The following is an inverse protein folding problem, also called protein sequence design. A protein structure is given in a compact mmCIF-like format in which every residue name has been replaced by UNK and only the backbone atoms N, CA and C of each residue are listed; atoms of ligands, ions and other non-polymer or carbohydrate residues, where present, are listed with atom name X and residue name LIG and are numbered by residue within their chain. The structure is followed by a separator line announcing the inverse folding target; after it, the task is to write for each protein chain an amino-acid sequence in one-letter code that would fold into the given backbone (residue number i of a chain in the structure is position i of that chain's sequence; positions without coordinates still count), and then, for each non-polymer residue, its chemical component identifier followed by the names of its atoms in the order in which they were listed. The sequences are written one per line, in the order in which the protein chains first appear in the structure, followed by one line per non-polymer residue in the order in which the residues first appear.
data_IF_947292014593
#
_entry.id   IF_947292014593
#
_cell.length_a   1.000
_cell.length_b   1.000
_cell.length_c   1.000
_cell.angle_alpha   90.00
_cell.angle_beta   90.00
_cell.angle_gamma   90.00
#
_symmetry.space_group_name_H-M   'P 1'
#
loop_
_entity.id
_entity.type
_entity.pdbx_description
1 polymer ?
#
# COMPACT_ATOMS: atom_id res chain seq x y z
N UNK A 1 -3.92 -13.84 -1.08
CA UNK A 1 -5.41 -13.09 -0.73
C UNK A 1 -5.41 -14.07 0.84
N UNK A 2 -5.38 -13.25 2.07
CA UNK A 2 -5.76 -13.74 3.16
C UNK A 2 -6.85 -15.44 3.64
N UNK A 3 -7.90 -14.84 2.50
CA UNK A 3 -9.24 -15.47 2.26
C UNK A 3 -9.06 -17.03 1.86
N UNK A 4 -7.97 -17.12 1.08
CA UNK A 4 -7.63 -18.04 0.07
C UNK A 4 -8.12 -18.09 -1.79
N UNK A 5 -8.73 -16.84 -1.68
CA UNK A 5 -9.51 -16.45 -2.71
C UNK A 5 -8.03 -16.23 -3.77
N UNK A 6 -6.86 -16.39 -3.47
CA UNK A 6 -5.64 -15.94 -4.09
C UNK A 6 -5.20 -16.52 -5.18
N UNK A 7 -4.12 -16.19 -5.88
CA UNK A 7 -3.21 -17.45 -6.94
C UNK A 7 -2.04 -17.35 -6.16
N UNK A 8 -1.55 -18.37 -6.42
CA UNK A 8 -1.62 -19.69 -7.69
C UNK A 8 -2.17 -21.00 -6.63
N UNK A 9 -1.69 -20.49 -5.40
CA UNK A 9 -2.22 -22.11 -4.75
C UNK A 9 -3.12 -21.78 -3.95
N UNK A 10 -3.80 -20.88 -3.65
CA UNK A 10 -5.16 -20.54 -2.86
C UNK A 10 -5.22 -20.93 -1.47
N UNK A 11 -3.77 -20.53 -1.59
CA UNK A 11 -3.61 -20.44 0.23
C UNK A 11 -4.41 -19.37 1.18
N UNK A 12 -4.86 -19.76 2.55
CA UNK A 12 -5.62 -19.06 3.31
C UNK A 12 -4.38 -18.51 4.50
N UNK A 13 -4.62 -18.03 5.04
CA UNK A 13 -4.59 -17.42 6.90
C UNK A 13 -3.09 -18.11 6.99
N UNK A 14 -3.22 -18.92 7.86
CA UNK A 14 -1.46 -19.37 8.44
C UNK A 14 -0.52 -19.69 7.45
N UNK A 15 -1.49 -20.50 6.27
CA UNK A 15 -0.55 -21.21 4.99
C UNK A 15 0.58 -20.50 4.25
N UNK A 16 0.09 -18.69 4.68
CA UNK A 16 0.67 -17.91 4.24
C UNK A 16 1.64 -17.63 4.14
N UNK A 17 3.00 -17.52 4.85
CA UNK A 17 4.84 -16.92 5.13
C UNK A 17 4.23 -15.62 5.06
N UNK A 18 4.91 -15.39 6.63
CA UNK A 18 4.56 -13.71 7.17
C UNK A 18 5.07 -12.99 5.93
N UNK A 19 6.52 -12.79 5.42
CA UNK A 19 6.95 -12.14 4.46
C UNK A 19 6.04 -12.08 3.40
N UNK A 20 5.28 -13.01 3.00
CA UNK A 20 4.23 -12.83 1.67
C UNK A 20 3.08 -11.52 2.42
N UNK A 21 2.76 -11.89 3.44
CA UNK A 21 1.49 -11.17 4.00
C UNK A 21 1.64 -9.34 4.41
N UNK A 22 3.31 -9.54 4.32
CA UNK A 22 3.83 -8.25 4.97
C UNK A 22 3.72 -7.60 3.14
N UNK A 23 4.74 -8.89 2.31
CA UNK A 23 4.91 -7.66 0.83
C UNK A 23 3.69 -7.57 -0.01
N UNK A 24 2.11 -8.38 0.27
CA UNK A 24 1.20 -8.20 -0.05
C UNK A 24 0.59 -6.65 0.31
N UNK A 25 0.76 -5.91 1.77
CA UNK A 25 0.68 -5.12 2.29
C UNK A 25 1.06 -3.88 1.59
N UNK A 26 2.25 -3.97 1.96
CA UNK A 26 3.36 -2.98 1.03
C UNK A 26 3.08 -3.04 -0.17
N UNK A 27 2.93 -3.98 -1.29
CA UNK A 27 2.96 -3.80 -2.68
C UNK A 27 1.53 -2.93 -2.93
N UNK A 28 0.29 -3.15 -2.29
CA UNK A 28 -0.93 -2.59 -2.33
C UNK A 28 -0.89 -1.20 -1.62
N UNK A 29 -0.18 -0.96 -0.61
CA UNK A 29 0.13 0.12 -0.61
C UNK A 29 0.76 1.54 -1.42
N UNK A 30 1.93 0.66 -1.90
CA UNK A 30 2.95 1.48 -3.02
C UNK A 30 1.72 1.65 -4.31
N UNK A 31 1.37 0.40 -4.89
CA UNK A 31 0.61 0.90 -5.98
C UNK A 31 -1.24 1.90 -6.09
N UNK A 32 -1.28 2.16 -4.66
CA UNK A 32 -2.46 2.92 -4.13
C UNK A 32 -1.63 4.29 -4.45
N UNK A 33 -0.73 4.90 -3.46
CA UNK A 33 0.17 5.98 -3.67
C UNK A 33 0.90 6.43 -4.25
N UNK A 34 1.45 5.31 -5.39
CA UNK A 34 2.68 5.74 -6.64
C UNK A 34 1.93 6.17 -7.59
N UNK A 35 2.46 7.26 -8.33
CA UNK A 35 1.54 8.16 -9.55
C UNK A 35 1.63 7.09 -10.66
N UNK A 36 1.04 6.25 -11.05
CA UNK A 36 0.94 5.58 -12.01
C UNK A 36 -0.02 6.39 -13.56
N UNK A 37 0.53 6.10 -14.97
CA UNK A 37 0.30 7.49 -15.71
C UNK A 37 -1.50 6.89 -16.05
N UNK A 38 -2.32 6.15 -15.01
CA UNK A 38 -3.44 5.33 -15.81
C UNK A 38 -4.38 5.63 -13.99
N UNK A 39 -3.83 6.27 -13.21
CA UNK A 39 -4.86 6.00 -11.84
C UNK A 39 -4.74 7.41 -11.23
N UNK A 40 -5.93 8.26 -10.42
CA UNK A 40 -6.10 9.17 -9.59
C UNK A 40 -5.05 8.30 -8.03
N UNK A 41 -4.01 9.05 -7.86
CA UNK A 41 -3.55 8.20 -6.51
C UNK A 41 -4.57 9.17 -5.55
N UNK A 42 -4.52 7.99 -4.21
CA UNK A 42 -4.68 8.11 -2.96
C UNK A 42 -3.66 8.68 -2.45
N UNK A 43 -4.09 9.15 -1.05
CA UNK A 43 -3.45 9.97 -0.09
C UNK A 43 -2.79 8.47 0.58
N UNK A 44 -2.05 9.01 1.43
CA UNK A 44 -1.13 7.91 2.38
C UNK A 44 -2.19 7.19 2.89
N UNK A 45 -3.23 8.39 4.14
CA UNK A 45 -4.06 8.02 4.87
C UNK A 45 -5.54 7.41 4.10
N UNK A 46 -5.90 7.50 2.59
CA UNK A 46 -7.01 6.58 2.31
C UNK A 46 -6.61 5.28 1.62
N UNK A 47 -4.69 4.84 1.40
CA UNK A 47 -4.29 4.03 1.28
C UNK A 47 -4.47 2.95 2.06
N UNK A 48 -3.41 3.25 3.61
CA UNK A 48 -4.31 2.38 4.81
C UNK A 48 -5.40 2.27 5.29
N UNK A 49 -6.51 3.52 5.09
CA UNK A 49 -8.08 2.69 5.58
C UNK A 49 -8.12 1.82 4.50
N UNK A 50 -8.05 1.85 3.30
CA UNK A 50 -8.36 0.73 1.79
C UNK A 50 -7.72 -0.76 2.70
N UNK A 51 -6.62 -0.35 3.13
CA UNK A 51 -5.69 -1.96 3.82
C UNK A 51 -6.91 -2.04 5.00
N UNK A 52 -7.03 -1.36 5.64
CA UNK A 52 -7.68 -1.16 7.02
C UNK A 52 -9.23 -2.55 6.90
N UNK A 53 -9.86 -1.50 5.50
CA UNK A 53 -10.94 -2.11 5.45
C UNK A 53 -11.03 -3.59 4.83
N UNK A 54 -10.28 -4.27 4.20
CA UNK A 54 -9.69 -5.33 3.62
C UNK A 54 -8.83 -6.56 4.73
N UNK A 55 -8.59 -6.10 5.62
CA UNK A 55 -8.37 -6.94 6.92
C UNK A 55 -9.08 -8.15 6.88
N UNK A 56 -8.50 -9.64 7.37
CA UNK A 56 -9.21 -10.32 7.25
C UNK A 56 -9.36 -11.36 5.86
N UNK A 57 -9.77 -10.08 5.13
CA UNK A 57 -9.81 -11.07 3.46
C UNK A 57 -9.02 -11.06 2.87
N UNK A 58 -8.34 -9.54 2.37
CA UNK A 58 -7.21 -9.68 0.84
C UNK A 58 -5.97 -9.77 2.15
N UNK A 59 -6.07 -8.94 3.31
CA UNK A 59 -4.62 -9.26 4.14
C UNK A 59 -4.99 -9.64 5.32
N UNK A 60 -3.52 -10.23 6.17
CA UNK A 60 -3.82 -10.23 7.45
C UNK A 60 -4.09 -9.31 8.13
N UNK A 61 -5.14 -9.39 8.91
CA UNK A 61 -5.64 -8.43 9.89
C UNK A 61 -4.13 -8.14 10.72
N UNK A 62 -3.12 -8.73 11.23
CA UNK A 62 -2.17 -8.38 11.99
C UNK A 62 -1.33 -7.41 11.52
N UNK A 63 -0.91 -8.28 10.08
CA UNK A 63 -0.18 -6.91 9.21
C UNK A 63 -0.91 -6.12 9.01
N UNK A 64 -2.13 -5.93 8.63
CA UNK A 64 -3.07 -4.98 8.58
C UNK A 64 -2.93 -3.74 9.46
N UNK A 65 -3.23 -4.01 10.98
CA UNK A 65 -2.99 -3.07 11.84
C UNK A 65 -1.93 -2.30 12.27
N UNK A 66 -0.80 -3.18 12.07
CA UNK A 66 0.34 -2.60 11.91
C UNK A 66 0.75 -1.26 10.65
N UNK A 67 0.13 -1.41 9.41
CA UNK A 67 0.58 -1.10 8.57
C UNK A 67 0.32 0.64 8.35
N UNK A 68 -0.35 1.37 9.75
CA UNK A 68 -0.15 2.70 10.05
C UNK A 68 1.67 3.29 9.67
N UNK A 69 2.56 2.67 9.83
CA UNK A 69 4.03 2.79 9.78
C UNK A 69 4.13 3.36 8.50
N UNK A 70 3.71 2.96 7.70
CA UNK A 70 3.61 2.80 5.80
C UNK A 70 3.35 4.45 5.84
N UNK A 71 2.35 5.32 6.70
CA UNK A 71 1.83 6.55 6.41
C UNK A 71 3.08 7.34 7.02
N UNK A 72 3.59 7.39 8.22
CA UNK A 72 4.34 8.12 8.90
C UNK A 72 6.12 7.82 7.94
N UNK A 73 6.35 6.57 6.97
CA UNK A 73 7.69 6.64 6.22
C UNK A 73 7.08 7.59 5.37
N UNK A 74 5.94 7.03 4.77
CA UNK A 74 5.73 8.01 3.33
C UNK A 74 6.01 9.82 3.39
N UNK A 75 5.19 10.14 4.35
CA UNK A 75 5.04 11.80 4.92
C UNK A 75 6.76 11.98 4.81
N UNK A 76 7.30 11.32 5.52
CA UNK A 76 8.75 11.42 5.97
C UNK A 76 10.00 11.56 5.08
N UNK A 77 9.82 10.32 3.88
CA UNK A 77 10.59 10.10 3.23
C UNK A 77 10.07 10.59 1.42
N UNK A 78 8.77 10.27 1.31
CA UNK A 78 8.45 10.43 -0.10
C UNK A 78 7.81 11.68 -0.28
N UNK A 79 7.06 12.38 0.65
CA UNK A 79 6.58 13.89 0.03
C UNK A 79 7.31 15.00 -0.41
N UNK A 80 8.98 15.34 0.52
CA UNK A 80 9.81 16.08 0.13
C UNK A 80 10.35 15.78 -1.36
N UNK A 81 10.23 14.44 -1.89
CA UNK A 81 10.89 14.48 -3.07
C UNK A 81 9.90 14.50 -4.56
N UNK A 82 9.08 14.49 -4.68
CA UNK A 82 7.64 14.76 -5.28
C UNK A 82 7.49 16.05 -5.37
N UNK A 83 7.33 16.59 -4.44
CA UNK A 83 7.09 18.42 -4.28
C UNK A 83 8.76 19.21 -4.71
N UNK A 84 9.61 18.80 -5.20
CA UNK A 84 10.96 18.94 -5.40
C UNK A 84 10.92 19.11 -7.05
N UNK A 85 10.14 18.33 -7.62
CA UNK A 85 10.45 18.31 -8.79
C UNK A 85 9.41 19.14 -9.63
N UNK A 86 8.42 20.09 -9.25
CA UNK A 86 7.23 20.52 -9.87
C UNK A 86 7.33 21.79 -10.03
N UNK A 87 8.30 22.71 -9.52
CA UNK A 87 8.14 24.19 -9.76
C UNK A 87 9.10 24.51 -11.35
N UNK A 88 9.91 23.84 -11.46
CA UNK A 88 10.63 23.85 -13.46
C UNK A 88 9.66 23.82 -14.29
N UNK A 89 8.18 24.47 -14.53
CA UNK A 89 7.38 24.37 -15.72
C UNK A 89 6.51 25.66 -15.26
N UNK A 90 6.90 26.43 -15.47
CA UNK A 90 6.47 28.01 -16.21
C UNK A 90 7.34 29.17 -15.63
N UNK A 91 6.98 30.24 -17.05
CA UNK A 91 7.56 31.02 -17.61
C UNK A 91 9.09 30.59 -18.65
N UNK A 92 8.26 30.43 -19.50
CA UNK A 92 8.84 31.21 -20.68
C UNK A 92 7.51 31.44 -21.93
#
# INVERSE_FOLDING_TARGET
RFDGAGYPLGLKKEQIPLGAKILAVSDAFDAMTSRRPYQQNRSPLEAWRVIQKNAGSQFDPEVAAVAGVLVDCYEKTLAPRITSKAVTMKMR
#
